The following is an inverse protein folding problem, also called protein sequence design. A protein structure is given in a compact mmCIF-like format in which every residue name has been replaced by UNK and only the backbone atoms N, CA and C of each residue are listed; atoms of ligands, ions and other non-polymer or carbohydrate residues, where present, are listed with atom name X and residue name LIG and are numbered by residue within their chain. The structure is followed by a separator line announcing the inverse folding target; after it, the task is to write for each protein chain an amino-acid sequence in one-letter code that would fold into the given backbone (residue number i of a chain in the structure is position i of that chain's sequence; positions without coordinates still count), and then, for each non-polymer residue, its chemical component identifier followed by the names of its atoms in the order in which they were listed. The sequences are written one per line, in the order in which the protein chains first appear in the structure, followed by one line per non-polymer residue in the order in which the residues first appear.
data_IF_032105229213
#
_entry.id   IF_032105229213
#
_cell.length_a   1.000
_cell.length_b   1.000
_cell.length_c   1.000
_cell.angle_alpha   90.00
_cell.angle_beta   90.00
_cell.angle_gamma   90.00
#
_symmetry.space_group_name_H-M   'P 1'
#
loop_
_entity.id
_entity.type
_entity.pdbx_description
1 polymer ?
#
# COMPACT_ATOMS: atom_id res chain seq x y z
N UNK A 1 7.75 -2.41 -37.82
CA UNK A 1 6.87 -4.19 -36.66
C UNK A 1 6.15 -3.21 -35.80
N UNK A 2 5.02 -3.95 -35.13
CA UNK A 2 3.93 -3.26 -34.37
C UNK A 2 4.61 -4.04 -33.09
N UNK A 3 5.57 -3.33 -32.11
CA UNK A 3 5.97 -3.75 -31.32
C UNK A 3 4.94 -4.91 -30.24
N UNK A 4 3.73 -4.83 -30.61
CA UNK A 4 2.48 -5.40 -29.51
C UNK A 4 3.15 -6.70 -29.53
N UNK A 5 3.23 -7.78 -30.99
CA UNK A 5 3.50 -8.56 -30.56
C UNK A 5 4.59 -9.10 -30.21
N UNK A 6 5.64 -8.71 -30.11
CA UNK A 6 7.25 -8.82 -28.67
C UNK A 6 6.63 -9.75 -28.00
N UNK A 7 7.45 -11.12 -28.05
CA UNK A 7 7.23 -12.32 -26.93
C UNK A 7 8.28 -11.50 -25.55
N UNK A 8 9.13 -10.34 -25.77
CA UNK A 8 10.55 -9.62 -25.54
C UNK A 8 10.29 -8.56 -25.10
N UNK A 9 11.36 -8.15 -24.04
CA UNK A 9 11.07 -6.98 -23.22
C UNK A 9 12.80 -6.91 -23.11
N UNK A 10 13.58 -5.80 -24.03
CA UNK A 10 14.83 -5.61 -23.69
C UNK A 10 14.94 -4.05 -22.80
N UNK A 11 15.65 -3.87 -22.07
CA UNK A 11 15.70 -2.96 -21.20
C UNK A 11 17.22 -3.16 -20.25
N UNK A 12 17.45 -1.37 -19.97
CA UNK A 12 18.51 -2.14 -18.77
C UNK A 12 18.32 -1.99 -17.40
N UNK A 13 16.84 -1.47 -17.28
CA UNK A 13 16.83 -2.02 -15.68
C UNK A 13 15.25 -2.49 -15.85
N UNK A 14 14.74 -3.60 -15.07
CA UNK A 14 13.11 -3.94 -14.72
C UNK A 14 13.53 -3.09 -13.59
N UNK A 15 12.12 -3.11 -12.88
CA UNK A 15 11.64 -2.59 -11.79
C UNK A 15 10.14 -3.73 -11.55
N UNK A 16 10.39 -4.70 -10.71
CA UNK A 16 9.06 -5.71 -10.32
C UNK A 16 8.56 -4.54 -9.26
N UNK A 17 7.03 -4.73 -9.22
CA UNK A 17 5.97 -3.91 -8.33
C UNK A 17 5.91 -2.81 -8.60
N UNK A 18 4.82 -1.72 -9.25
CA UNK A 18 4.51 -0.69 -9.12
C UNK A 18 3.93 0.38 -7.93
N UNK A 19 4.69 -0.31 -6.78
CA UNK A 19 4.26 0.41 -5.28
C UNK A 19 4.76 1.49 -5.13
N UNK A 20 4.51 2.18 -4.30
CA UNK A 20 5.63 2.98 -4.12
C UNK A 20 7.07 3.31 -4.30
N UNK A 21 7.76 2.61 -4.02
CA UNK A 21 9.23 2.04 -3.75
C UNK A 21 9.28 1.64 -5.33
N UNK A 22 8.86 1.47 -6.07
CA UNK A 22 9.09 1.29 -7.49
C UNK A 22 9.01 2.04 -8.54
N UNK A 23 8.14 2.82 -8.29
CA UNK A 23 7.11 3.84 -8.66
C UNK A 23 9.13 5.22 -8.60
N UNK A 24 8.77 5.04 -7.34
CA UNK A 24 10.59 5.74 -6.90
C UNK A 24 11.26 5.28 -7.63
N UNK A 25 11.69 3.77 -7.68
CA UNK A 25 12.95 3.48 -8.52
C UNK A 25 12.91 3.42 -9.90
N UNK A 26 11.67 3.56 -10.47
CA UNK A 26 11.94 3.53 -11.66
C UNK A 26 11.76 4.90 -12.28
N UNK A 27 10.89 5.95 -11.89
CA UNK A 27 11.17 7.62 -12.14
C UNK A 27 12.80 7.88 -12.00
N UNK A 28 13.51 7.28 -10.44
CA UNK A 28 14.57 8.24 -10.58
C UNK A 28 15.97 7.11 -11.27
N UNK A 29 15.69 5.92 -12.10
CA UNK A 29 16.31 5.34 -13.13
C UNK A 29 16.25 5.93 -14.42
N UNK A 30 15.50 5.98 -14.70
CA UNK A 30 14.75 6.55 -15.70
C UNK A 30 15.35 8.29 -16.24
N UNK A 31 15.41 9.12 -14.82
CA UNK A 31 16.05 10.02 -15.22
C UNK A 31 17.36 10.13 -15.55
N UNK A 32 18.39 9.15 -14.65
CA UNK A 32 19.68 9.24 -15.16
C UNK A 32 19.75 8.77 -16.73
N UNK A 33 18.96 8.62 -17.63
CA UNK A 33 18.85 8.20 -19.31
C UNK A 33 19.19 6.85 -19.35
N UNK A 34 18.80 6.08 -18.47
CA UNK A 34 18.33 4.57 -18.25
C UNK A 34 17.09 3.94 -19.02
N UNK A 35 17.38 2.79 -19.75
CA UNK A 35 15.89 2.58 -20.33
C UNK A 35 15.32 1.87 -18.99
N UNK A 36 14.12 1.84 -18.45
CA UNK A 36 13.26 0.88 -17.48
C UNK A 36 12.18 0.40 -17.99
N UNK A 37 12.18 -0.35 -17.82
CA UNK A 37 10.45 -1.09 -17.60
C UNK A 37 9.68 -1.49 -16.11
N UNK A 38 8.96 -1.04 -16.08
CA UNK A 38 7.88 -1.30 -14.31
C UNK A 38 6.88 -2.17 -15.42
N UNK A 39 7.18 -3.70 -14.39
CA UNK A 39 6.25 -4.80 -14.38
C UNK A 39 5.38 -4.59 -12.83
N UNK A 40 4.10 -4.01 -13.21
CA UNK A 40 3.37 -4.79 -12.17
C UNK A 40 1.72 -5.45 -12.23
N UNK A 41 1.54 -6.59 -11.32
CA UNK A 41 0.61 -7.31 -11.55
C UNK A 41 -1.10 -6.79 -11.28
N UNK A 42 -1.40 -5.15 -11.13
CA UNK A 42 -2.86 -4.80 -11.14
C UNK A 42 -2.38 -3.96 -12.58
N UNK A 43 -3.62 -3.05 -12.53
CA UNK A 43 -3.92 -2.83 -13.97
C UNK A 43 -3.95 -1.02 -13.84
N UNK A 44 -2.74 -0.67 -11.98
CA UNK A 44 -2.13 0.49 -11.78
C UNK A 44 -0.98 0.33 -10.79
N UNK A 45 -0.64 1.66 -10.64
CA UNK A 45 0.20 1.65 -9.22
C UNK A 45 -0.21 2.56 -7.90
N UNK A 46 0.30 1.95 -7.05
CA UNK A 46 0.37 2.02 -5.49
C UNK A 46 0.50 1.02 -5.09
N UNK A 47 0.88 -0.10 -5.05
CA UNK A 47 0.99 -1.17 -4.14
C UNK A 47 0.05 -1.28 -2.86
N UNK A 48 0.29 -1.06 -1.57
CA UNK A 48 -0.47 -1.01 -0.18
C UNK A 48 -1.27 0.10 0.04
N UNK A 49 -0.57 1.37 -0.67
CA UNK A 49 -1.40 2.65 -0.40
C UNK A 49 -2.89 2.59 -1.36
N UNK A 50 -2.72 2.19 -2.57
CA UNK A 50 -4.02 1.95 -3.36
C UNK A 50 -4.83 0.52 -3.27
N UNK A 51 -4.02 -0.75 -3.79
CA UNK A 51 -4.64 -1.93 -3.54
C UNK A 51 -5.24 -1.94 -1.91
N UNK A 52 -4.14 -2.16 -1.23
CA UNK A 52 -4.38 -2.41 0.16
C UNK A 52 -5.52 -0.85 1.00
N UNK A 53 -5.63 0.01 0.02
CA UNK A 53 -6.60 1.20 0.48
C UNK A 53 -5.56 1.85 1.54
N UNK A 54 -4.69 1.48 2.12
CA UNK A 54 -3.75 2.03 3.33
C UNK A 54 -4.11 3.64 3.24
N UNK A 55 -4.05 4.04 2.81
CA UNK A 55 -4.72 6.07 2.27
C UNK A 55 -3.86 7.14 2.69
N UNK A 56 -2.90 6.51 4.00
CA UNK A 56 -2.07 7.33 4.74
C UNK A 56 -1.18 7.13 3.77
N UNK A 57 0.23 8.90 3.66
CA UNK A 57 1.21 9.12 3.51
C UNK A 57 2.13 9.17 4.97
N UNK A 58 2.83 8.43 5.24
CA UNK A 58 3.34 8.53 6.98
C UNK A 58 4.78 8.17 7.00
N UNK A 59 5.36 9.00 7.90
CA UNK A 59 6.91 9.14 7.82
C UNK A 59 7.54 10.01 7.42
N UNK A 60 6.63 11.20 6.75
CA UNK A 60 6.91 12.11 6.25
C UNK A 60 7.78 13.15 7.32
N UNK A 61 7.34 13.58 8.53
CA UNK A 61 6.85 14.18 9.97
C UNK A 61 7.98 13.69 10.66
N UNK A 62 8.31 14.27 11.72
CA UNK A 62 9.05 14.37 12.52
C UNK A 62 8.08 13.34 14.03
N UNK A 63 8.43 12.46 14.86
CA UNK A 63 7.61 12.04 16.07
C UNK A 63 8.33 12.55 17.24
N UNK A 64 7.43 13.04 17.66
CA UNK A 64 7.79 14.11 18.83
C UNK A 64 6.59 14.01 19.81
N UNK A 65 7.21 14.41 21.36
CA UNK A 65 6.51 14.27 22.53
C UNK A 65 5.40 15.77 22.53
N UNK A 66 6.24 16.34 22.14
CA UNK A 66 5.66 18.36 21.72
C UNK A 66 4.89 18.48 20.65
N UNK A 67 3.71 17.63 20.12
CA UNK A 67 2.65 17.62 19.05
C UNK A 67 2.24 18.94 18.58
N UNK A 68 2.31 20.02 19.75
CA UNK A 68 1.46 21.56 20.22
C UNK A 68 2.58 22.26 19.25
N UNK A 69 3.60 22.07 18.78
CA UNK A 69 4.59 22.79 17.75
C UNK A 69 4.14 22.48 16.09
N UNK A 70 3.44 21.92 16.37
CA UNK A 70 2.44 21.52 14.39
C UNK A 70 3.88 20.13 13.69
N UNK A 71 3.29 20.12 12.40
CA UNK A 71 4.16 18.66 11.81
C UNK A 71 5.46 19.71 11.73
N UNK A 72 6.78 18.93 11.61
CA UNK A 72 7.73 19.30 11.48
C UNK A 72 8.47 18.43 10.05
N UNK A 73 8.59 18.90 9.20
CA UNK A 73 8.81 17.42 8.09
C UNK A 73 10.25 17.17 8.04
N UNK A 74 10.37 15.93 7.78
CA UNK A 74 11.89 15.54 8.18
C UNK A 74 12.51 14.89 6.96
N UNK A 75 11.60 14.39 5.84
CA UNK A 75 11.59 13.20 4.71
C UNK A 75 11.45 14.43 3.61
N UNK A 76 12.34 14.60 2.82
CA UNK A 76 11.96 15.36 1.14
C UNK A 76 12.50 14.58 0.35
N UNK A 77 12.73 15.26 -1.14
CA UNK A 77 13.31 14.36 -2.20
C UNK A 77 12.02 13.79 -2.93
N UNK A 78 12.06 12.55 -3.54
CA UNK A 78 10.90 11.96 -4.68
C UNK A 78 9.66 11.60 -3.61
N UNK A 79 9.51 11.55 -2.58
CA UNK A 79 8.27 11.36 -1.33
C UNK A 79 8.08 12.32 -1.29
N UNK A 80 8.75 13.70 -1.27
CA UNK A 80 7.85 15.15 -1.52
C UNK A 80 7.60 15.56 -2.34
N UNK A 81 8.17 15.39 -3.36
CA UNK A 81 7.94 15.61 -4.78
C UNK A 81 6.68 14.78 -5.06
N UNK A 82 6.30 13.78 -5.04
CA UNK A 82 5.04 12.70 -5.11
C UNK A 82 4.25 13.87 -4.22
N UNK A 83 4.07 13.75 -3.39
CA UNK A 83 3.22 14.70 -2.16
C UNK A 83 2.63 15.75 -2.72
N UNK A 84 3.78 16.74 -3.43
CA UNK A 84 3.47 17.78 -4.30
C UNK A 84 2.22 17.61 -4.98
N UNK A 85 2.91 16.86 -5.93
CA UNK A 85 2.02 15.96 -7.03
C UNK A 85 0.75 15.68 -6.72
N UNK A 86 0.37 14.93 -5.62
CA UNK A 86 -0.94 14.61 -5.33
C UNK A 86 -1.47 15.61 -4.65
N UNK A 87 -1.13 17.19 -4.39
CA UNK A 87 -2.02 17.95 -3.44
C UNK A 87 -1.99 19.20 -4.74
N UNK A 88 -1.54 19.34 -6.06
CA UNK A 88 -1.90 19.95 -7.07
C UNK A 88 -2.98 19.45 -7.98
N UNK A 89 -3.22 18.03 -7.44
CA UNK A 89 -4.72 17.02 -8.29
C UNK A 89 -5.83 17.13 -7.27
N UNK A 90 -5.72 17.82 -5.96
CA UNK A 90 -6.30 17.63 -4.91
C UNK A 90 -6.48 16.49 -4.50
N UNK A 91 -5.48 15.43 -4.42
CA UNK A 91 -5.76 13.86 -3.66
C UNK A 91 -4.61 13.98 -2.59
N UNK A 92 -4.37 14.60 -1.92
CA UNK A 92 -3.70 15.04 -0.34
C UNK A 92 -4.04 15.60 0.39
N UNK A 93 -4.89 15.49 1.32
CA UNK A 93 -5.04 16.00 2.84
C UNK A 93 -4.41 17.00 3.17
N UNK A 94 -4.39 18.18 4.25
CA UNK A 94 -3.35 18.19 5.21
C UNK A 94 -3.04 17.87 6.18
N UNK A 95 -1.83 17.92 6.48
CA UNK A 95 -1.34 16.70 7.56
C UNK A 95 -2.19 16.66 9.10
N UNK A 96 -2.55 15.41 9.59
CA UNK A 96 -3.40 14.98 10.42
C UNK A 96 -2.60 14.39 11.60
N UNK A 97 -2.92 14.65 13.08
CA UNK A 97 -2.18 14.14 14.10
C UNK A 97 -2.14 12.95 14.16
N UNK A 98 -1.64 12.14 14.19
CA UNK A 98 -1.44 10.48 14.07
C UNK A 98 -0.26 10.13 15.26
N UNK A 99 -1.38 10.29 16.86
CA UNK A 99 -0.34 10.08 17.76
C UNK A 99 0.93 11.24 18.21
N UNK A 100 2.07 10.57 18.56
CA UNK A 100 3.18 11.35 18.81
C UNK A 100 3.76 12.06 17.18
N UNK A 101 3.31 11.98 16.03
CA UNK A 101 3.54 12.23 14.50
C UNK A 101 2.32 12.81 13.81
N UNK A 102 2.58 13.17 12.65
CA UNK A 102 1.77 13.06 11.63
C UNK A 102 1.32 12.48 10.35
N UNK A 103 0.36 12.45 9.90
CA UNK A 103 0.16 12.26 8.62
C UNK A 103 -0.42 12.57 7.51
N UNK A 104 -0.59 12.01 6.47
CA UNK A 104 -1.22 12.77 5.44
C UNK A 104 -2.22 11.76 4.69
N UNK A 105 -3.36 12.05 4.72
CA UNK A 105 -4.49 11.29 3.75
C UNK A 105 -4.66 11.28 2.25
N UNK A 106 -4.18 10.36 1.67
CA UNK A 106 -4.43 10.10 -0.01
C UNK A 106 -5.91 9.98 -0.75
N UNK A 107 -5.99 10.24 -1.52
CA UNK A 107 -7.39 9.74 -2.45
C UNK A 107 -6.82 8.77 -3.14
N UNK A 108 -6.82 7.38 -3.49
CA UNK A 108 -6.03 6.29 -4.57
C UNK A 108 -6.48 6.97 -5.62
N UNK A 109 -7.60 7.11 -6.14
CA UNK A 109 -7.75 7.53 -7.92
C UNK A 109 -6.57 8.09 -7.63
N UNK A 110 -6.38 9.69 -7.65
CA UNK A 110 -5.38 10.67 -7.40
C UNK A 110 -4.07 9.47 -7.46
N UNK A 111 -3.62 9.65 -6.97
CA UNK A 111 -2.33 8.26 -6.16
C UNK A 111 -2.07 7.42 -7.73
N UNK A 112 -3.41 6.84 -8.25
CA UNK A 112 -2.98 6.18 -9.66
C UNK A 112 -2.99 7.13 -10.94
N UNK A 113 -3.59 8.32 -10.92
CA UNK A 113 -3.28 9.12 -12.05
C UNK A 113 -1.81 10.11 -11.64
N UNK A 114 -1.39 10.33 -10.81
CA UNK A 114 -0.28 10.94 -10.25
C UNK A 114 1.48 9.83 -10.47
N UNK A 115 0.92 8.70 -10.80
CA UNK A 115 1.66 7.79 -10.96
C UNK A 115 1.72 7.35 -11.78
N UNK A 116 1.01 7.28 -12.69
CA UNK A 116 1.08 6.89 -14.71
C UNK A 116 1.35 7.96 -14.49
N UNK A 117 1.28 9.36 -14.39
CA UNK A 117 1.73 11.34 -15.15
C UNK A 117 3.42 10.91 -15.26
N UNK A 118 3.45 10.69 -13.77
CA UNK A 118 5.05 10.98 -13.47
C UNK A 118 5.75 9.59 -13.66
N UNK A 119 5.24 8.32 -14.01
CA UNK A 119 6.29 7.47 -14.95
C UNK A 119 6.66 7.53 -16.33
N UNK A 120 5.18 8.49 -17.18
CA UNK A 120 4.85 8.73 -18.57
C UNK A 120 6.04 9.95 -18.79
N UNK A 121 6.50 10.76 -17.88
CA UNK A 121 7.07 11.79 -18.22
C UNK A 121 8.81 11.42 -17.70
N UNK A 122 8.47 10.51 -17.03
CA UNK A 122 10.20 10.41 -16.99
C UNK A 122 10.26 8.92 -17.83
N UNK A 123 9.67 8.64 -19.12
CA UNK A 123 9.85 7.70 -19.90
C UNK A 123 9.83 6.64 -19.53
N UNK A 124 9.24 6.18 -18.57
CA UNK A 124 9.08 4.54 -17.91
C UNK A 124 8.21 3.49 -19.10
N UNK A 125 8.81 2.77 -19.90
CA UNK A 125 7.85 1.75 -19.97
C UNK A 125 7.13 1.14 -19.37
N UNK A 126 6.07 0.89 -18.75
CA UNK A 126 4.69 0.66 -18.19
C UNK A 126 3.81 -0.88 -18.19
N UNK A 127 4.16 -2.16 -17.88
CA UNK A 127 3.59 -3.23 -18.10
C UNK A 127 2.62 -3.84 -17.05
N UNK A 128 1.33 -3.19 -17.15
CA UNK A 128 0.43 -3.69 -16.35
C UNK A 128 -0.25 -4.78 -16.55
N UNK A 129 -1.15 -5.70 -15.36
CA UNK A 129 -1.09 -7.04 -15.77
C UNK A 129 -0.35 -7.99 -15.90
N UNK A 130 0.79 -8.05 -15.40
CA UNK A 130 2.17 -8.68 -16.12
C UNK A 130 2.49 -9.12 -14.70
N UNK A 131 2.43 -10.24 -14.35
CA UNK A 131 3.42 -11.23 -12.88
C UNK A 131 5.00 -12.00 -13.65
N UNK A 132 5.89 -11.12 -12.11
CA UNK A 132 6.91 -12.34 -12.75
C UNK A 132 7.13 -13.80 -11.80
N UNK A 133 7.17 -14.51 -12.97
CA UNK A 133 6.88 -16.04 -12.54
C UNK A 133 8.17 -16.56 -12.57
N UNK A 134 9.80 -15.99 -12.51
CA UNK A 134 10.96 -16.56 -12.30
C UNK A 134 11.39 -15.89 -13.44
N UNK A 135 13.02 -16.27 -12.50
CA UNK A 135 14.46 -15.31 -13.17
C UNK A 135 15.28 -16.45 -14.14
N UNK A 136 16.27 -15.20 -14.42
CA UNK A 136 17.10 -15.64 -15.53
C UNK A 136 17.96 -15.33 -14.85
N UNK A 137 19.61 -16.45 -14.16
CA UNK A 137 20.56 -16.09 -13.93
C UNK A 137 21.39 -16.33 -14.50
N UNK A 138 22.55 -15.50 -14.61
CA UNK A 138 23.78 -15.24 -14.99
C UNK A 138 25.07 -15.62 -14.58
N UNK A 139 25.37 -16.74 -13.73
CA UNK A 139 26.29 -16.62 -12.72
C UNK A 139 25.55 -16.67 -11.47
N UNK A 140 26.11 -15.73 -11.06
CA UNK A 140 24.99 -15.02 -9.56
C UNK A 140 24.90 -13.44 -10.16
N UNK A 141 24.56 -13.35 -11.08
CA UNK A 141 23.79 -12.23 -11.46
C UNK A 141 22.27 -12.81 -12.08
N UNK A 142 21.24 -11.55 -11.81
CA UNK A 142 20.20 -11.58 -12.14
C UNK A 142 19.71 -10.95 -13.70
N UNK A 143 19.80 -11.43 -13.99
CA UNK A 143 19.98 -11.01 -16.22
C UNK A 143 18.34 -11.18 -16.70
N UNK A 144 17.87 -10.83 -16.55
CA UNK A 144 16.01 -11.10 -16.40
C UNK A 144 15.13 -11.93 -15.74
N UNK A 145 13.98 -11.50 -15.93
CA UNK A 145 12.78 -12.44 -15.99
C UNK A 145 11.54 -13.12 -17.19
N UNK A 146 10.90 -14.07 -16.52
CA UNK A 146 10.09 -14.84 -16.96
C UNK A 146 8.91 -13.93 -16.81
N UNK A 147 7.79 -13.36 -17.12
CA UNK A 147 6.55 -12.49 -17.06
C UNK A 147 5.39 -13.34 -17.60
N UNK A 148 4.22 -13.58 -16.72
CA UNK A 148 2.88 -14.36 -17.27
C UNK A 148 2.14 -12.77 -18.02
N UNK A 149 1.74 -12.90 -18.96
CA UNK A 149 0.39 -11.87 -19.01
C UNK A 149 -0.89 -12.56 -19.98
N UNK A 150 -1.42 -11.60 -20.35
CA UNK A 150 -2.98 -11.85 -21.22
C UNK A 150 -2.37 -12.44 -22.47
N UNK A 151 -0.99 -12.25 -22.57
CA UNK A 151 -1.01 -12.43 -24.36
C UNK A 151 -0.42 -13.60 -24.09
N UNK A 152 0.29 -13.99 -22.77
CA UNK A 152 1.11 -15.02 -22.33
C UNK A 152 2.35 -14.90 -21.91
N UNK A 153 3.46 -15.84 -22.15
CA UNK A 153 4.97 -15.47 -21.63
C UNK A 153 5.62 -14.39 -22.43
N UNK A 154 6.73 -13.49 -21.33
CA UNK A 154 7.33 -12.41 -21.82
C UNK A 154 8.23 -13.18 -21.29
N UNK A 155 9.33 -12.95 -22.17
CA UNK A 155 10.88 -12.72 -21.61
C UNK A 155 11.43 -11.28 -21.29
N UNK A 156 11.88 -10.70 -20.00
CA UNK A 156 12.04 -9.47 -19.79
C UNK A 156 13.28 -9.89 -19.71
N UNK A 157 14.37 -8.83 -20.18
CA UNK A 157 15.79 -8.89 -20.15
C UNK A 157 16.26 -7.43 -19.42
N UNK A 158 17.40 -7.14 -18.97
CA UNK A 158 18.08 -6.36 -18.08
C UNK A 158 19.43 -6.72 -17.38
N UNK A 159 20.29 -5.57 -17.41
CA UNK A 159 21.36 -5.46 -16.66
C UNK A 159 21.32 -5.11 -15.25
N UNK A 160 19.81 -4.88 -15.15
CA UNK A 160 19.78 -4.48 -13.43
C UNK A 160 18.05 -5.22 -13.45
N UNK A 161 17.56 -5.70 -12.30
CA UNK A 161 16.78 -6.25 -11.78
C UNK A 161 16.68 -5.38 -10.60
N UNK A 162 15.22 -4.47 -10.20
CA UNK A 162 15.05 -4.06 -8.83
C UNK A 162 13.81 -4.16 -8.34
N UNK A 163 13.92 -4.94 -7.14
CA UNK A 163 12.95 -6.06 -6.47
C UNK A 163 12.01 -4.87 -5.63
N UNK A 164 11.16 -4.52 -6.18
CA UNK A 164 9.87 -3.48 -5.01
C UNK A 164 8.39 -3.86 -5.13
N UNK A 165 8.47 -5.76 -5.09
CA UNK A 165 7.49 -6.42 -5.26
C UNK A 165 6.96 -6.50 -4.20
N UNK A 166 7.30 -6.05 -2.73
CA UNK A 166 6.37 -5.55 -1.97
C UNK A 166 6.69 -6.82 -0.75
N UNK A 167 7.07 -8.27 -1.15
CA UNK A 167 7.77 -9.19 -0.29
C UNK A 167 8.59 -9.77 -0.91
N UNK A 168 9.76 -9.42 -1.66
CA UNK A 168 10.85 -9.90 -2.25
C UNK A 168 10.96 -11.44 -3.18
N UNK A 169 9.62 -11.02 -4.07
CA UNK A 169 9.63 -12.12 -4.53
C UNK A 169 10.43 -12.30 -5.84
N UNK A 170 11.28 -11.52 -6.57
CA UNK A 170 12.45 -11.95 -7.33
C UNK A 170 13.95 -12.59 -6.32
N UNK A 171 14.04 -12.13 -5.22
CA UNK A 171 14.85 -12.33 -3.90
C UNK A 171 14.75 -13.94 -3.92
N UNK A 172 13.24 -14.36 -3.77
CA UNK A 172 13.04 -15.14 -3.57
C UNK A 172 13.15 -16.34 -4.71
N UNK A 173 12.58 -16.43 -6.04
CA UNK A 173 12.95 -17.03 -6.95
C UNK A 173 14.41 -16.95 -7.47
N UNK A 174 15.07 -16.15 -6.91
CA UNK A 174 16.87 -16.02 -7.36
C UNK A 174 17.20 -17.05 -6.22
N UNK A 175 16.51 -17.50 -5.64
CA UNK A 175 17.45 -18.77 -4.19
C UNK A 175 18.33 -17.78 -3.60
N UNK A 176 17.87 -16.55 -3.40
CA UNK A 176 18.67 -15.75 -2.40
C UNK A 176 18.16 -15.73 -0.95
N UNK A 177 18.71 -15.72 0.08
CA UNK A 177 18.99 -15.82 2.00
C UNK A 177 17.78 -14.39 1.98
N UNK A 178 16.86 -14.92 2.27
CA UNK A 178 15.56 -14.02 2.92
C UNK A 178 15.03 -14.63 4.28
N UNK A 179 13.93 -13.81 5.23
CA UNK A 179 13.12 -14.29 6.16
C UNK A 179 12.34 -13.87 6.07
N UNK A 180 11.04 -14.35 6.76
CA UNK A 180 9.85 -14.22 6.71
C UNK A 180 9.22 -13.61 8.43
N UNK A 181 9.41 -12.57 8.72
CA UNK A 181 8.94 -11.91 9.71
C UNK A 181 9.67 -11.65 10.69
N UNK A 182 9.04 -12.61 11.98
CA UNK A 182 9.96 -12.55 13.55
C UNK A 182 9.77 -14.41 13.69
N UNK A 183 11.25 -14.72 13.76
CA UNK A 183 11.37 -16.35 13.51
C UNK A 183 10.11 -16.91 12.76
N UNK A 184 9.64 -16.73 11.56
CA UNK A 184 8.65 -16.78 10.67
C UNK A 184 7.34 -16.54 10.99
N UNK A 185 6.82 -15.40 12.45
CA UNK A 185 5.71 -14.87 12.54
C UNK A 185 5.77 -13.23 12.25
N UNK A 186 4.79 -13.43 11.36
CA UNK A 186 4.12 -12.29 10.58
C UNK A 186 2.73 -11.31 11.15
N UNK A 187 3.00 -10.23 10.46
CA UNK A 187 1.84 -9.51 11.43
C UNK A 187 0.56 -9.85 10.52
N UNK A 188 -0.43 -10.05 11.31
CA UNK A 188 -2.12 -10.01 11.24
C UNK A 188 -2.58 -9.08 10.34
N UNK A 189 -3.32 -9.65 9.29
CA UNK A 189 -3.84 -8.76 7.97
C UNK A 189 -4.52 -7.91 8.25
N UNK A 190 -5.03 -7.03 7.71
CA UNK A 190 -6.30 -6.13 7.89
C UNK A 190 -6.73 -5.19 6.53
N UNK A 191 -7.76 -5.08 6.88
CA UNK A 191 -8.80 -4.45 5.96
C UNK A 191 -9.17 -3.56 5.85
N UNK A 192 -8.55 -2.38 5.45
CA UNK A 192 -9.01 -0.84 5.83
C UNK A 192 -10.13 -0.72 4.53
N UNK A 193 -10.96 -0.20 5.28
CA UNK A 193 -12.44 0.16 3.95
C UNK A 193 -12.47 1.85 4.50
N UNK A 194 -13.69 2.29 3.50
CA UNK A 194 -14.04 3.33 3.70
C UNK A 194 -15.31 3.68 4.27
N UNK A 195 -16.25 4.52 5.18
CA UNK A 195 -17.49 5.01 5.47
C UNK A 195 -17.82 5.98 4.96
N UNK A 196 -18.76 5.94 4.07
CA UNK A 196 -19.64 7.27 3.50
C UNK A 196 -20.97 7.52 3.87
N UNK A 197 -21.01 9.15 3.92
CA UNK A 197 -22.31 9.70 4.36
C UNK A 197 -21.79 9.62 5.77
N UNK A 198 -20.47 10.28 6.35
CA UNK A 198 -19.99 10.33 8.08
C UNK A 198 -20.77 12.11 8.21
N UNK A 199 -21.12 12.32 9.13
CA UNK A 199 -21.08 13.27 9.84
C UNK A 199 -19.84 13.85 9.94
N UNK A 200 -18.97 14.43 8.98
CA UNK A 200 -17.14 14.44 9.52
C UNK A 200 -17.00 15.45 10.83
N UNK A 201 -18.07 17.49 10.49
CA UNK A 201 -17.88 18.02 11.21
C UNK A 201 -18.33 17.57 12.89
N UNK A 202 -19.42 16.82 13.06
CA UNK A 202 -19.63 16.11 14.42
C UNK A 202 -18.95 15.27 15.10
N UNK A 203 -18.80 14.22 14.11
CA UNK A 203 -17.17 13.35 14.29
C UNK A 203 -15.89 14.47 14.75
N UNK A 204 -15.44 15.09 14.32
CA UNK A 204 -14.32 15.73 14.94
C UNK A 204 -14.35 16.82 16.19
N UNK A 205 -15.67 17.29 16.32
CA UNK A 205 -16.18 18.15 17.32
C UNK A 205 -16.46 17.02 18.84
N UNK A 206 -16.86 15.74 18.66
CA UNK A 206 -17.21 14.46 19.31
C UNK A 206 -15.52 13.83 19.52
N UNK A 207 -14.65 13.82 19.23
CA UNK A 207 -13.33 12.81 18.82
C UNK A 207 -12.07 13.09 18.95
N UNK A 208 -12.35 14.80 18.59
CA UNK A 208 -11.19 15.17 18.43
C UNK A 208 -10.68 14.92 16.63
N UNK A 209 -9.31 15.58 16.20
CA UNK A 209 -8.44 15.54 15.29
C UNK A 209 -7.51 14.72 15.34
N UNK A 210 -7.13 14.15 16.48
CA UNK A 210 -6.42 12.34 16.37
C UNK A 210 -7.29 11.42 15.63
N UNK A 211 -6.31 10.98 15.23
CA UNK A 211 -6.62 9.75 13.91
C UNK A 211 -6.73 8.75 15.32
N UNK A 212 -6.01 8.31 15.91
CA UNK A 212 -5.98 7.14 16.90
C UNK A 212 -7.24 7.58 17.88
N UNK A 213 -8.14 6.53 18.34
CA UNK A 213 -9.43 7.13 18.58
C UNK A 213 -8.99 7.50 20.35
N UNK A 214 -9.94 7.80 20.91
CA UNK A 214 -9.65 8.14 22.40
C UNK A 214 -10.05 7.05 22.97
N UNK A 215 -10.16 6.45 24.83
CA UNK A 215 -9.90 5.30 25.17
C UNK A 215 -11.54 4.77 25.53
N UNK A 216 -11.95 6.06 25.30
CA UNK A 216 -14.07 5.87 25.04
C UNK A 216 -14.62 4.77 24.27
N UNK A 217 -13.80 4.97 23.43
CA UNK A 217 -14.28 4.14 21.89
C UNK A 217 -13.59 2.78 22.13
N UNK A 218 -12.66 2.73 22.07
CA UNK A 218 -12.03 1.40 22.76
C UNK A 218 -12.38 0.56 23.64
N UNK A 219 -13.42 1.29 24.83
CA UNK A 219 -14.12 0.51 26.41
C UNK A 219 -15.21 0.27 25.30
N UNK A 220 -15.63 0.77 24.71
CA UNK A 220 -17.07 0.97 24.11
C UNK A 220 -17.25 -0.62 23.49
N UNK A 221 -15.61 -0.56 22.10
CA UNK A 221 -15.57 -1.77 21.21
C UNK A 221 -15.59 -3.13 22.04
N UNK A 222 -14.60 -2.94 22.81
CA UNK A 222 -14.56 -4.02 24.14
C UNK A 222 -15.61 -4.65 24.64
N UNK A 223 -16.48 -4.02 25.41
CA UNK A 223 -18.19 -4.36 26.01
C UNK A 223 -18.73 -4.75 24.99
N UNK A 224 -19.03 -3.77 23.82
CA UNK A 224 -19.70 -4.51 22.75
C UNK A 224 -19.48 -6.06 21.87
N UNK A 225 -18.27 -6.16 22.23
CA UNK A 225 -17.63 -7.72 21.40
C UNK A 225 -17.51 -8.41 22.85
N UNK A 226 -17.36 -8.12 23.83
CA UNK A 226 -17.65 -9.12 25.04
C UNK A 226 -19.22 -9.26 25.51
N UNK A 227 -20.29 -8.52 25.11
CA UNK A 227 -21.43 -8.93 25.37
C UNK A 227 -21.85 -9.54 23.92
N UNK A 228 -21.25 -10.21 22.98
CA UNK A 228 -21.54 -10.86 22.00
C UNK A 228 -22.34 -10.00 20.95
N UNK A 229 -22.68 -8.68 21.36
CA UNK A 229 -23.23 -7.83 20.21
C UNK A 229 -23.18 -7.85 19.08
N UNK A 230 -21.34 -7.70 18.95
CA UNK A 230 -20.64 -7.32 17.43
C UNK A 230 -19.09 -8.38 17.46
N UNK A 231 -18.77 -8.78 16.81
CA UNK A 231 -17.50 -8.93 16.14
C UNK A 231 -16.54 -8.07 15.89
N UNK A 232 -15.80 -7.54 16.80
CA UNK A 232 -14.88 -6.48 16.96
C UNK A 232 -13.46 -7.09 17.61
N UNK A 233 -12.49 -7.64 16.97
CA UNK A 233 -11.06 -8.17 17.32
C UNK A 233 -10.43 -6.90 18.05
N UNK A 234 -10.82 -5.87 17.26
CA UNK A 234 -9.46 -4.70 17.66
C UNK A 234 -10.59 -3.51 18.34
N UNK A 235 -9.77 -3.62 19.73
CA UNK A 235 -10.44 -2.14 20.29
C UNK A 235 -9.80 -0.74 20.16
N UNK A 236 -8.54 -0.96 20.45
CA UNK A 236 -7.78 0.17 19.64
C UNK A 236 -7.38 0.78 18.05
N UNK A 237 -8.65 1.45 17.51
CA UNK A 237 -8.66 1.73 16.12
C UNK A 237 -8.06 2.79 15.32
N UNK A 238 -8.11 3.10 14.16
CA UNK A 238 -7.77 4.28 13.82
C UNK A 238 -8.57 5.03 12.68
N UNK A 239 -9.32 6.12 13.04
CA UNK A 239 -10.16 6.78 11.86
C UNK A 239 -9.75 7.92 11.33
N UNK A 240 -9.51 8.53 10.07
CA UNK A 240 -8.97 9.44 9.17
C UNK A 240 -10.27 9.90 8.54
N UNK A 241 -10.30 11.86 8.78
CA UNK A 241 -10.84 12.01 7.59
C UNK A 241 -9.91 12.34 6.02
N UNK A 242 -10.69 12.25 4.87
CA UNK A 242 -9.88 12.30 4.15
C UNK A 242 -10.66 13.64 3.13
N UNK A 243 -9.63 13.51 1.78
CA UNK A 243 -10.10 14.53 1.02
C UNK A 243 -11.37 14.88 0.57
N UNK A 244 -12.20 13.82 1.16
CA UNK A 244 -13.84 13.60 0.39
C UNK A 244 -14.59 14.00 1.37
N UNK A 245 -15.31 14.84 1.12
CA UNK A 245 -16.76 15.36 2.60
C UNK A 245 -17.13 14.48 2.86
N UNK A 246 -17.83 14.02 3.72
CA UNK A 246 -19.07 13.17 4.40
C UNK A 246 -18.07 11.37 4.46
N UNK A 247 -16.54 11.59 4.32
CA UNK A 247 -15.61 10.05 4.09
C UNK A 247 -15.05 10.18 5.52
N UNK A 248 -14.70 9.02 6.44
CA UNK A 248 -13.92 8.50 6.76
C UNK A 248 -13.17 7.19 6.23
N UNK A 249 -11.77 7.32 6.23
CA UNK A 249 -10.95 6.23 6.27
C UNK A 249 -10.99 5.29 7.69
N UNK A 250 -11.24 3.96 7.56
CA UNK A 250 -11.22 3.16 8.59
C UNK A 250 -9.90 1.66 8.94
N UNK A 251 -8.62 2.04 9.85
CA UNK A 251 -7.92 1.45 9.79
C UNK A 251 -8.61 0.67 10.97
N UNK A 252 -9.39 -0.51 11.25
CA UNK A 252 -10.08 -1.10 12.43
C UNK A 252 -10.01 -2.42 12.41
N UNK A 253 -9.71 -3.41 11.29
CA UNK A 253 -9.83 -4.47 11.34
C UNK A 253 -8.47 -5.42 12.11
N UNK A 254 -8.64 -6.61 12.27
CA UNK A 254 -7.24 -7.45 12.28
C UNK A 254 -8.01 -9.13 12.56
N UNK A 255 -7.13 -9.40 11.35
CA UNK A 255 -7.56 -10.65 10.94
C UNK A 255 -6.82 -11.72 11.36
N UNK A 256 -7.25 -13.21 12.03
CA UNK A 256 -6.83 -14.44 12.60
C UNK A 256 -7.77 -15.15 11.60
N UNK A 257 -6.92 -16.46 11.59
CA UNK A 257 -7.65 -17.43 11.26
C UNK A 257 -8.86 -18.17 11.99
N UNK A 258 -9.95 -19.12 11.73
CA UNK A 258 -11.23 -19.23 12.52
C UNK A 258 -10.70 -20.77 13.47
N UNK A 259 -9.57 -21.00 13.47
CA UNK A 259 -9.07 -21.99 14.22
C UNK A 259 -8.08 -20.71 15.44
N UNK A 260 -7.90 -19.80 15.19
CA UNK A 260 -7.16 -18.71 16.18
C UNK A 260 -5.86 -18.80 15.91
N UNK A 261 -5.42 -19.17 14.34
CA UNK A 261 -3.81 -19.65 14.49
C UNK A 261 -3.19 -17.58 13.50
N UNK A 262 -2.25 -17.43 13.72
CA UNK A 262 -1.87 -16.17 12.70
C UNK A 262 -1.72 -16.02 11.34
N UNK A 263 -2.39 -15.90 10.53
CA UNK A 263 -2.64 -16.01 9.22
C UNK A 263 -1.38 -15.50 8.55
N UNK A 264 -0.56 -16.43 7.77
CA UNK A 264 0.57 -15.85 6.58
C UNK A 264 -0.05 -15.34 5.10
N UNK A 265 -0.26 -14.30 4.79
CA UNK A 265 -0.48 -14.11 3.23
C UNK A 265 0.59 -14.36 2.32
N UNK A 266 1.72 -15.23 2.45
CA UNK A 266 2.55 -15.77 1.61
C UNK A 266 1.58 -16.95 1.27
N UNK A 267 0.98 -17.64 1.92
CA UNK A 267 0.18 -18.65 1.62
C UNK A 267 -1.00 -18.32 1.10
N UNK A 268 -1.40 -18.81 -0.30
CA UNK A 268 -2.96 -18.56 -1.04
C UNK A 268 -3.64 -18.71 -0.40
N UNK A 269 -3.89 -20.06 0.63
CA UNK A 269 -5.19 -19.99 1.43
C UNK A 269 -5.38 -19.39 2.52
N UNK A 270 -4.23 -19.00 3.24
CA UNK A 270 -4.33 -18.16 4.14
C UNK A 270 -4.49 -16.62 3.78
N UNK A 271 -3.88 -16.24 2.82
CA UNK A 271 -4.63 -14.65 2.14
C UNK A 271 -5.83 -15.08 1.99
N UNK A 272 -6.75 -16.02 1.07
CA UNK A 272 -8.12 -16.30 0.57
C UNK A 272 -8.92 -16.33 2.14
N UNK A 273 -8.60 -16.81 3.03
CA UNK A 273 -9.42 -16.50 4.50
C UNK A 273 -9.20 -15.15 4.63
N UNK A 274 -8.03 -14.49 4.65
CA UNK A 274 -8.04 -13.06 5.47
C UNK A 274 -8.92 -12.00 4.34
N UNK A 275 -8.77 -12.31 3.40
CA UNK A 275 -9.68 -11.40 2.35
C UNK A 275 -10.98 -11.35 2.41
N UNK A 276 -11.40 -13.09 2.88
CA UNK A 276 -12.86 -13.33 3.23
C UNK A 276 -13.51 -12.44 4.72
N UNK A 277 -12.58 -12.82 5.87
CA UNK A 277 -13.36 -12.41 6.77
C UNK A 277 -12.92 -11.21 7.59
N UNK A 278 -11.97 -10.66 6.70
CA UNK A 278 -11.13 -8.69 6.60
C UNK A 278 -12.80 -8.23 6.12
N UNK A 279 -13.61 -8.94 4.78
CA UNK A 279 -14.35 -8.34 4.34
C UNK A 279 -15.84 -8.17 5.76
N UNK A 280 -16.13 -9.46 6.26
CA UNK A 280 -16.97 -9.75 7.61
C UNK A 280 -16.63 -8.50 8.37
N UNK A 281 -15.40 -8.74 8.82
CA UNK A 281 -14.75 -7.58 9.96
C UNK A 281 -14.90 -6.12 10.01
N UNK A 282 -15.02 -5.88 8.79
CA UNK A 282 -15.49 -4.07 7.89
C UNK A 282 -16.74 -4.15 7.99
N UNK A 283 -17.74 -5.25 7.68
CA UNK A 283 -18.66 -4.83 8.15
C UNK A 283 -19.93 -4.55 9.25
N UNK A 284 -18.82 -5.27 10.43
CA UNK A 284 -19.01 -5.42 11.61
C UNK A 284 -18.75 -4.30 12.34
N UNK A 285 -17.63 -3.70 12.01
CA UNK A 285 -17.39 -2.41 12.16
C UNK A 285 -18.28 -1.24 11.38
N UNK A 286 -18.36 -1.08 10.40
CA UNK A 286 -19.92 -0.67 9.53
C UNK A 286 -20.83 -0.40 10.62
N UNK A 287 -20.99 -1.54 11.31
CA UNK A 287 -22.51 -1.60 11.79
C UNK A 287 -22.20 -1.31 12.74
N UNK A 288 -21.49 -1.17 13.83
CA UNK A 288 -21.15 -0.84 14.97
C UNK A 288 -20.88 0.83 15.11
N UNK A 289 -20.18 1.31 14.05
CA UNK A 289 -20.12 3.16 13.92
C UNK A 289 -21.61 3.58 13.21
N UNK A 290 -22.87 3.33 12.98
CA UNK A 290 -23.93 3.46 13.07
C UNK A 290 -24.52 3.64 14.27
#
# INVERSE_FOLDING_TARGET
MDNRDSARIDTDVIVVGGGAAGVAAAISAARQGLKVTLIERYGFCGGGAVAGLSGTVCGLYEATENVASGPNQVVFGFADEFCRRLEAMGGLADPVLYGKTWARVHDPHVWREAADAMLREAGVDIVFHAVATGVHMDGDRIAGLNVWTKQGPLDARAKIVIDASGDADVVAMAGLPNFVGDQGRVQNPTMIFRMLGVDVDRFVAEYGTDTIMPEKVSAMIRAKHNAGDYVLPRAKIWLFTTTRPGELLCNCTRVIGSDGRELNTLFARDFTDAEIEGRLQAREYARFFR
#
